data_IF_457120982152
#
_entry.id   IF_457120982152
#
_cell.length_a   1.000
_cell.length_b   1.000
_cell.length_c   1.000
_cell.angle_alpha   90.00
_cell.angle_beta   90.00
_cell.angle_gamma   90.00
#
_symmetry.space_group_name_H-M   'P 1'
#
loop_
_entity.id
_entity.type
_entity.pdbx_description
1 polymer ?
#
# COMPACT_ATOMS: atom_id res chain seq x y z
N UNK A 1 -23.51 8.12 32.81
CA UNK A 1 -22.08 8.44 31.60
C UNK A 1 -23.17 9.29 31.02
N UNK A 2 -22.56 10.74 30.97
CA UNK A 2 -23.25 11.87 29.95
C UNK A 2 -22.74 11.55 28.78
N UNK A 3 -24.14 11.93 27.60
CA UNK A 3 -23.70 11.47 26.00
C UNK A 3 -22.71 12.96 25.56
N UNK A 4 -22.02 13.59 26.12
CA UNK A 4 -20.45 14.24 26.19
C UNK A 4 -19.27 13.38 26.44
N UNK A 5 -19.62 13.10 27.46
CA UNK A 5 -18.34 11.98 27.65
C UNK A 5 -18.09 10.51 26.87
N UNK A 6 -19.67 10.36 26.16
CA UNK A 6 -19.49 9.20 25.20
C UNK A 6 -18.83 9.72 24.04
N UNK A 7 -19.37 10.62 23.61
CA UNK A 7 -18.71 11.41 22.27
C UNK A 7 -17.33 12.04 22.34
N UNK A 8 -16.93 12.16 23.33
CA UNK A 8 -15.36 12.35 24.10
C UNK A 8 -14.42 11.05 23.60
N UNK A 9 -15.26 10.22 23.85
CA UNK A 9 -13.95 9.13 24.16
C UNK A 9 -14.48 7.88 22.87
N UNK A 10 -15.39 8.59 21.91
CA UNK A 10 -15.43 8.10 20.22
C UNK A 10 -14.47 8.67 19.78
N UNK A 11 -14.48 9.75 19.90
CA UNK A 11 -13.66 10.96 18.86
C UNK A 11 -11.59 10.78 19.54
N UNK A 12 -11.69 10.58 20.37
CA UNK A 12 -10.21 10.43 20.26
C UNK A 12 -10.39 8.67 20.10
N UNK A 13 -10.71 7.35 20.14
CA UNK A 13 -10.53 6.29 19.67
C UNK A 13 -10.49 6.50 17.78
N UNK A 14 -11.60 7.22 17.02
CA UNK A 14 -11.44 7.67 15.93
C UNK A 14 -10.67 7.95 14.93
N UNK A 15 -9.47 9.12 15.96
CA UNK A 15 -8.59 9.80 15.54
C UNK A 15 -7.25 9.25 15.47
N UNK A 16 -7.53 8.06 16.75
CA UNK A 16 -6.79 6.81 16.99
C UNK A 16 -6.28 5.82 15.60
N UNK A 17 -7.63 5.30 15.94
CA UNK A 17 -7.82 4.13 14.34
C UNK A 17 -7.29 5.15 13.26
N UNK A 18 -7.84 6.31 12.54
CA UNK A 18 -7.64 7.09 12.12
C UNK A 18 -5.81 7.31 11.51
N UNK A 19 -5.05 7.82 12.17
CA UNK A 19 -4.06 8.24 12.78
C UNK A 19 -2.78 7.14 12.34
N UNK A 20 -3.26 5.20 13.11
CA UNK A 20 -2.55 4.14 12.45
C UNK A 20 -2.98 3.57 10.98
N UNK A 21 -4.08 3.77 10.64
CA UNK A 21 -4.25 3.55 9.48
C UNK A 21 -3.68 4.25 7.85
N UNK A 22 -3.52 5.63 8.59
CA UNK A 22 -3.19 6.87 7.62
C UNK A 22 -1.73 6.19 7.47
N UNK A 23 -0.38 6.33 8.43
CA UNK A 23 1.03 5.59 8.69
C UNK A 23 1.36 4.61 8.25
N UNK A 24 0.36 3.52 8.14
CA UNK A 24 -0.16 2.27 7.19
C UNK A 24 0.12 2.45 6.13
N UNK A 25 -0.82 3.40 5.70
CA UNK A 25 -1.12 3.12 4.32
C UNK A 25 0.08 4.27 3.09
N UNK A 26 0.45 5.15 4.28
CA UNK A 26 2.08 5.39 3.90
C UNK A 26 3.18 4.19 4.04
N UNK A 27 3.59 3.29 5.16
CA UNK A 27 4.68 2.53 4.67
C UNK A 27 4.26 1.68 3.82
N UNK A 28 3.02 1.38 3.24
CA UNK A 28 2.81 0.69 1.89
C UNK A 28 3.20 1.20 0.62
N UNK A 29 3.14 2.36 0.75
CA UNK A 29 3.46 3.23 -0.40
C UNK A 29 4.35 3.06 -0.37
N UNK A 30 5.61 3.33 0.56
CA UNK A 30 7.13 3.88 0.57
C UNK A 30 7.75 2.37 0.11
N UNK A 31 6.90 1.30 0.88
CA UNK A 31 7.26 0.14 0.26
C UNK A 31 7.58 -0.19 -1.17
N UNK A 32 6.34 0.31 -2.00
CA UNK A 32 6.38 0.19 -3.43
C UNK A 32 7.66 0.49 -4.02
N UNK A 33 8.32 1.75 -3.72
CA UNK A 33 9.61 2.37 -4.21
C UNK A 33 10.58 1.16 -4.65
N UNK A 34 10.61 0.51 -3.54
CA UNK A 34 11.82 -0.36 -3.40
C UNK A 34 11.14 -1.82 -4.31
N UNK A 35 9.80 -2.60 -3.99
CA UNK A 35 9.69 -3.37 -5.13
C UNK A 35 9.85 -3.40 -6.64
N UNK A 36 9.54 -1.93 -6.65
CA UNK A 36 9.48 -1.50 -8.68
C UNK A 36 10.60 -1.79 -9.28
N UNK A 37 12.02 -1.49 -8.25
CA UNK A 37 13.40 -1.15 -9.02
C UNK A 37 13.78 -2.26 -9.09
N UNK A 38 13.51 -3.49 -8.38
CA UNK A 38 14.05 -5.07 -8.21
C UNK A 38 13.47 -5.54 -9.56
N UNK A 39 11.67 -5.36 -9.53
CA UNK A 39 11.02 -5.59 -10.89
C UNK A 39 11.81 -5.32 -12.34
N UNK A 40 12.19 -4.21 -11.94
CA UNK A 40 12.92 -3.73 -13.32
C UNK A 40 14.24 -3.75 -13.79
N UNK A 41 14.93 -4.33 -12.72
CA UNK A 41 16.05 -4.73 -12.86
C UNK A 41 15.96 -6.42 -13.28
N UNK A 42 15.19 -6.92 -13.00
CA UNK A 42 14.90 -8.21 -13.41
C UNK A 42 14.57 -8.49 -15.16
N UNK A 43 14.35 -7.33 -15.40
CA UNK A 43 13.08 -7.45 -16.45
C UNK A 43 14.44 -7.18 -17.46
N UNK A 44 15.22 -5.52 -17.28
CA UNK A 44 16.34 -5.57 -18.07
C UNK A 44 17.44 -6.49 -18.22
N UNK A 45 17.64 -7.68 -17.03
CA UNK A 45 18.35 -8.95 -16.86
C UNK A 45 17.80 -9.86 -18.23
N UNK A 46 16.72 -10.03 -18.19
CA UNK A 46 15.62 -10.96 -19.17
C UNK A 46 16.16 -10.39 -20.89
N UNK A 47 15.91 -9.34 -21.04
CA UNK A 47 16.16 -8.46 -22.55
C UNK A 47 17.79 -9.23 -22.84
N UNK A 48 18.56 -8.98 -22.08
CA UNK A 48 20.11 -9.28 -21.81
C UNK A 48 19.89 -10.66 -22.35
N UNK A 49 19.91 -11.61 -21.62
CA UNK A 49 19.78 -13.14 -21.46
C UNK A 49 19.53 -13.72 -22.70
N UNK A 50 18.52 -13.29 -23.29
CA UNK A 50 17.56 -13.72 -23.96
C UNK A 50 18.10 -13.21 -25.90
N UNK A 51 19.14 -12.20 -25.46
CA UNK A 51 19.76 -12.03 -26.92
C UNK A 51 21.26 -13.05 -26.95
N UNK A 52 21.55 -14.11 -26.18
CA UNK A 52 22.51 -15.08 -26.20
C UNK A 52 22.90 -16.07 -26.07
N UNK A 53 21.04 -17.09 -25.87
CA UNK A 53 21.40 -17.92 -25.12
C UNK A 53 19.95 -18.30 -25.00
N UNK A 54 19.57 -19.08 -26.74
CA UNK A 54 18.34 -19.05 -26.96
C UNK A 54 17.24 -19.96 -26.65
N UNK A 55 17.55 -21.36 -26.25
CA UNK A 55 16.93 -22.70 -26.39
C UNK A 55 16.86 -23.43 -24.68
N UNK A 56 17.72 -23.24 -24.31
CA UNK A 56 17.72 -23.81 -22.57
C UNK A 56 17.18 -22.98 -21.44
N UNK A 57 17.54 -21.68 -21.91
CA UNK A 57 17.74 -20.43 -20.75
C UNK A 57 15.99 -20.04 -20.92
N UNK A 58 15.69 -20.32 -22.12
CA UNK A 58 14.51 -19.36 -22.53
C UNK A 58 13.43 -19.85 -22.09
N UNK A 59 13.24 -21.02 -21.44
CA UNK A 59 12.13 -21.60 -21.09
C UNK A 59 12.35 -20.99 -19.07
N UNK A 60 13.54 -21.37 -18.88
CA UNK A 60 13.69 -21.13 -16.96
C UNK A 60 13.03 -19.28 -16.80
N UNK A 61 13.90 -18.42 -17.82
CA UNK A 61 13.67 -17.25 -17.86
C UNK A 61 12.02 -16.68 -18.37
N UNK A 62 11.49 -17.68 -18.90
CA UNK A 62 9.92 -16.94 -19.10
C UNK A 62 9.06 -17.43 -17.61
N UNK A 63 9.41 -18.40 -16.85
CA UNK A 63 8.91 -18.50 -15.37
C UNK A 63 9.18 -17.54 -14.77
N UNK A 64 10.51 -17.25 -14.76
CA UNK A 64 10.48 -16.25 -14.11
C UNK A 64 10.26 -14.55 -14.61
N UNK A 65 9.58 -14.63 -15.94
CA UNK A 65 9.10 -13.75 -15.82
C UNK A 65 7.46 -13.19 -15.64
N UNK A 66 6.64 -14.97 -15.09
CA UNK A 66 5.49 -14.84 -15.04
C UNK A 66 5.53 -14.39 -13.52
N UNK A 67 7.04 -14.71 -12.82
CA UNK A 67 6.95 -14.65 -11.54
C UNK A 67 6.88 -13.20 -10.88
N UNK A 68 7.77 -12.07 -12.18
CA UNK A 68 8.13 -10.89 -12.18
C UNK A 68 6.88 -9.84 -12.41
N UNK A 69 6.01 -10.34 -13.32
CA UNK A 69 4.48 -10.09 -13.25
C UNK A 69 3.58 -10.24 -12.65
N UNK A 70 3.99 -10.92 -12.15
CA UNK A 70 2.88 -11.39 -10.59
C UNK A 70 3.24 -10.37 -9.29
N UNK A 71 4.34 -10.10 -9.26
CA UNK A 71 5.56 -9.80 -7.72
C UNK A 71 4.72 -7.98 -8.71
N UNK A 72 4.79 -7.37 -9.88
CA UNK A 72 4.47 -6.21 -10.09
C UNK A 72 2.47 -6.10 -9.60
N UNK A 73 2.09 -6.93 -10.51
CA UNK A 73 0.75 -6.99 -9.72
C UNK A 73 0.04 -6.58 -8.73
N UNK A 74 1.39 -7.86 -7.30
CA UNK A 74 1.24 -7.25 -6.34
C UNK A 74 1.89 -6.30 -5.40
N UNK A 75 2.64 -5.63 -6.42
CA UNK A 75 2.99 -4.08 -5.85
C UNK A 75 2.21 -3.16 -6.32
N UNK A 76 1.60 -3.38 -7.46
CA UNK A 76 0.06 -2.57 -8.09
C UNK A 76 -0.87 -2.54 -6.77
N UNK A 77 -1.11 -3.60 -6.33
CA UNK A 77 -2.23 -4.11 -5.48
C UNK A 77 -2.33 -3.52 -4.34
N UNK A 78 -0.79 -3.91 -3.50
CA UNK A 78 -0.41 -2.96 -2.52
C UNK A 78 -0.58 -1.75 -2.14
N UNK A 79 -0.25 -0.75 -3.37
CA UNK A 79 0.04 0.33 -3.42
C UNK A 79 -1.50 0.95 -3.37
N UNK A 80 -2.86 -0.13 -4.20
CA UNK A 80 -4.49 0.44 -3.77
C UNK A 80 -4.42 0.35 -2.60
N UNK A 81 -3.73 -0.63 -1.90
CA UNK A 81 -4.35 -0.94 -0.81
C UNK A 81 -4.34 0.23 0.15
N UNK A 82 -3.12 0.63 0.10
CA UNK A 82 -2.02 1.76 0.26
C UNK A 82 -2.60 3.69 0.63
N UNK A 83 -3.29 3.79 -0.76
CA UNK A 83 -4.08 4.50 -1.02
C UNK A 83 -5.57 4.56 -0.23
N UNK A 84 -6.51 3.71 -0.21
CA UNK A 84 -7.14 3.31 0.06
C UNK A 84 -7.27 3.55 1.72
N UNK A 85 -6.09 2.74 2.43
CA UNK A 85 -5.58 3.10 4.04
C UNK A 85 -5.69 4.82 4.32
N UNK A 86 -4.75 5.49 3.02
CA UNK A 86 -4.54 6.73 3.78
C UNK A 86 -6.47 7.72 3.74
N UNK A 87 -7.33 7.52 2.40
CA UNK A 87 -8.29 8.15 2.37
C UNK A 87 -9.09 7.54 3.26
N UNK A 88 -9.32 6.56 4.03
CA UNK A 88 -10.30 5.84 5.22
C UNK A 88 -9.75 6.59 6.26
N UNK A 89 -8.13 6.83 6.28
CA UNK A 89 -7.60 7.20 7.43
C UNK A 89 -8.22 8.90 7.41
N UNK A 90 -8.05 9.39 6.56
CA UNK A 90 -8.33 10.93 6.49
C UNK A 90 -9.49 11.15 6.69
N UNK A 91 -10.84 10.09 6.84
CA UNK A 91 -12.18 10.22 6.21
C UNK A 91 -12.63 9.69 7.83
N UNK A 92 -11.97 8.98 8.74
CA UNK A 92 -12.00 8.87 10.07
C UNK A 92 -11.67 10.16 11.01
N UNK A 93 -10.25 10.97 10.50
CA UNK A 93 -10.08 11.89 11.76
C UNK A 93 -10.92 13.24 11.02
N UNK A 94 -11.44 13.47 10.33
CA UNK A 94 -12.16 13.92 10.03
C UNK A 94 -13.34 13.85 10.49
N UNK A 95 -13.62 12.91 10.36
CA UNK A 95 -15.32 12.69 11.13
C UNK A 95 -14.75 13.03 12.80
N UNK A 96 -13.92 12.52 13.10
CA UNK A 96 -13.53 12.79 14.62
C UNK A 96 -13.24 14.46 15.25
N UNK A 97 -13.25 15.12 14.06
CA UNK A 97 -13.06 16.28 14.29
C UNK A 97 -14.34 17.24 14.22
N UNK A 98 -15.23 16.54 13.12
CA UNK A 98 -16.68 17.35 13.44
C UNK A 98 -17.23 16.60 14.66
N UNK A 99 -17.46 15.57 14.84
CA UNK A 99 -18.00 14.88 16.31
C UNK A 99 -17.43 15.92 17.36
N UNK A 100 -16.35 16.05 17.64
CA UNK A 100 -15.25 17.12 18.70
C UNK A 100 -15.68 18.64 18.41
N UNK A 101 -16.09 19.07 17.43
CA UNK A 101 -16.52 20.33 17.00
C UNK A 101 -18.48 20.54 17.44
N UNK A 102 -19.22 19.32 17.35
CA UNK A 102 -20.33 19.24 17.57
C UNK A 102 -20.54 19.14 19.41
N UNK A 103 -19.13 19.03 20.13
CA UNK A 103 -19.39 18.17 21.44
C UNK A 103 -19.02 19.48 22.28
N UNK A 104 -18.37 20.92 21.67
CA UNK A 104 -18.35 22.17 22.09
C UNK A 104 -19.81 22.64 22.19
#
# INVERSE_FOLDING_TARGET
MKINDLLLIVSILFLGIGTVSFFSGLIVILSKIMGNSIAKIAMETKKIVQKGIAEEVAGLVGNASILLNSINDLIKTATGVGVFLIIIGILFMTGSLYVLIQLQ
#
